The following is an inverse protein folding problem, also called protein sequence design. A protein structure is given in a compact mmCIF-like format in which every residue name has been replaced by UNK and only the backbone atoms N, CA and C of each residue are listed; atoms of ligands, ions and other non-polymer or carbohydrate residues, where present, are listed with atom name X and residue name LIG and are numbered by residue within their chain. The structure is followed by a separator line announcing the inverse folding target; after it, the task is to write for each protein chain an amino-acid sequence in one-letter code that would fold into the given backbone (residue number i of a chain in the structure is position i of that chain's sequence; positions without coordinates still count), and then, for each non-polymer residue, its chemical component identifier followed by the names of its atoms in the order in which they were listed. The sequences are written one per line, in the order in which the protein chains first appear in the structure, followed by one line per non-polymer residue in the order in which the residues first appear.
data_IF_591022946813
#
_entry.id   IF_591022946813
#
_cell.length_a   1.000
_cell.length_b   1.000
_cell.length_c   1.000
_cell.angle_alpha   90.00
_cell.angle_beta   90.00
_cell.angle_gamma   90.00
#
_symmetry.space_group_name_H-M   'P 1'
#
loop_
_entity.id
_entity.type
_entity.pdbx_description
1 polymer ?
#
# COMPACT_ATOMS: atom_id res chain seq x y z
N UNK A 1 73.09 -29.12 8.38
CA UNK A 1 72.18 -27.91 7.31
C UNK A 1 70.90 -28.17 7.30
N UNK A 2 70.29 -26.95 7.99
CA UNK A 2 69.11 -26.26 7.77
C UNK A 2 68.70 -25.74 6.67
N UNK A 3 68.42 -26.23 5.73
CA UNK A 3 67.84 -24.55 4.68
C UNK A 3 66.57 -24.05 4.90
N UNK A 4 66.70 -23.13 5.51
CA UNK A 4 65.35 -21.96 5.67
C UNK A 4 64.94 -21.39 4.17
N UNK A 5 63.69 -22.52 4.16
CA UNK A 5 62.91 -21.71 2.82
C UNK A 5 63.04 -20.37 2.83
N UNK A 6 63.65 -19.28 2.00
CA UNK A 6 63.48 -18.15 1.89
C UNK A 6 62.29 -17.92 0.94
N UNK A 7 61.05 -18.28 0.59
CA UNK A 7 60.30 -17.94 -0.05
C UNK A 7 58.80 -17.04 0.55
N UNK A 8 59.35 -16.64 1.00
CA UNK A 8 58.17 -15.47 2.07
C UNK A 8 58.15 -14.01 1.52
N UNK A 9 59.14 -13.68 0.46
CA UNK A 9 59.30 -12.26 -0.19
C UNK A 9 57.90 -12.11 -0.76
N UNK A 10 57.22 -11.52 -0.11
CA UNK A 10 56.84 -10.43 -1.04
C UNK A 10 55.21 -10.81 -1.76
N UNK A 11 54.40 -11.70 -1.13
CA UNK A 11 52.91 -11.96 -1.62
C UNK A 11 52.27 -10.64 -1.30
N UNK A 12 52.01 -9.70 -1.79
CA UNK A 12 50.58 -8.57 -1.98
C UNK A 12 49.63 -8.85 -1.12
N UNK A 13 49.47 -8.89 -0.06
CA UNK A 13 48.12 -8.66 0.76
C UNK A 13 47.43 -8.10 -0.60
N UNK A 14 45.97 -8.85 -0.67
CA UNK A 14 45.07 -8.70 -1.49
C UNK A 14 43.79 -8.25 -0.71
N UNK A 15 43.32 -7.19 -0.68
CA UNK A 15 41.63 -6.75 -0.25
C UNK A 15 40.38 -7.61 -0.91
N UNK A 16 39.99 -8.38 0.18
CA UNK A 16 38.72 -9.14 -0.38
C UNK A 16 37.83 -8.52 -1.21
N UNK A 17 37.51 -9.01 -2.42
CA UNK A 17 36.22 -8.45 -3.04
C UNK A 17 35.07 -8.82 -2.43
N UNK A 18 34.82 -10.04 -2.04
CA UNK A 18 33.08 -10.10 -1.57
C UNK A 18 33.04 -9.19 -0.26
N UNK A 19 34.22 -8.74 0.89
CA UNK A 19 34.08 -7.85 1.93
C UNK A 19 33.76 -6.13 1.09
N UNK A 20 34.36 -5.82 -0.02
CA UNK A 20 34.26 -4.85 -0.43
C UNK A 20 32.64 -4.46 -0.91
N UNK A 21 32.18 -5.64 -1.71
CA UNK A 21 31.16 -5.67 -2.52
C UNK A 21 30.11 -5.98 -1.43
N UNK A 22 30.35 -6.35 -0.26
CA UNK A 22 29.32 -6.66 0.86
C UNK A 22 28.80 -5.26 1.19
N UNK A 23 29.88 -4.33 1.63
CA UNK A 23 29.79 -2.84 1.86
C UNK A 23 29.32 -1.46 1.16
N UNK A 24 29.30 -2.33 -0.06
CA UNK A 24 28.89 -1.39 -1.00
C UNK A 24 27.07 -1.87 -1.29
N UNK A 25 27.06 -3.03 -1.38
CA UNK A 25 25.54 -3.38 -1.42
C UNK A 25 24.80 -3.15 -0.46
N UNK A 26 25.38 -3.31 0.39
CA UNK A 26 24.79 -2.60 1.59
C UNK A 26 24.26 -1.06 1.75
N UNK A 27 25.24 -0.30 1.55
CA UNK A 27 25.44 1.00 1.01
C UNK A 27 24.21 1.81 -0.15
N UNK A 28 24.24 1.06 -0.83
CA UNK A 28 23.29 1.00 -2.38
C UNK A 28 21.57 0.70 -1.78
N UNK A 29 21.74 -0.41 -1.22
CA UNK A 29 20.14 -0.91 -0.56
C UNK A 29 19.99 0.53 0.44
N UNK A 30 20.55 1.00 1.03
CA UNK A 30 20.06 2.08 2.37
C UNK A 30 20.01 2.99 1.07
N UNK A 31 20.92 3.99 0.51
CA UNK A 31 20.79 4.53 -0.35
C UNK A 31 19.30 5.10 -1.20
N UNK A 32 18.77 3.80 -1.76
CA UNK A 32 17.47 3.56 -2.75
C UNK A 32 16.72 3.57 -0.94
N UNK A 33 16.47 2.93 -0.01
CA UNK A 33 15.59 3.12 0.74
C UNK A 33 15.49 4.43 1.33
N UNK A 34 16.43 5.16 1.58
CA UNK A 34 15.87 6.86 1.90
C UNK A 34 15.79 7.63 0.90
N UNK A 35 16.28 7.18 -0.79
CA UNK A 35 15.54 7.92 -1.72
C UNK A 35 13.77 7.60 -1.66
N UNK A 36 13.34 6.37 -1.64
CA UNK A 36 12.04 6.15 -1.76
C UNK A 36 11.16 6.44 -0.64
N UNK A 37 12.04 6.93 0.80
CA UNK A 37 11.06 7.18 2.15
C UNK A 37 10.98 8.52 1.75
N UNK A 38 12.41 9.14 1.02
CA UNK A 38 12.16 10.66 1.12
C UNK A 38 11.03 10.95 0.08
N UNK A 39 10.78 10.15 -0.98
CA UNK A 39 9.92 10.79 -1.42
C UNK A 39 8.37 10.56 -1.13
N UNK A 40 8.25 9.64 -0.31
CA UNK A 40 7.26 8.96 0.34
C UNK A 40 6.51 10.03 1.19
N UNK A 41 7.55 10.57 2.29
CA UNK A 41 7.64 11.46 3.78
C UNK A 41 7.58 12.92 2.63
N UNK A 42 8.21 12.92 1.65
CA UNK A 42 7.21 14.54 1.22
C UNK A 42 6.04 14.85 0.61
N UNK A 43 4.99 13.13 0.31
CA UNK A 43 3.53 13.25 -0.03
C UNK A 43 2.88 13.35 1.27
N UNK A 44 3.49 12.96 2.36
CA UNK A 44 2.87 12.80 3.23
C UNK A 44 3.11 14.52 4.21
N UNK A 45 4.17 15.09 3.94
CA UNK A 45 4.13 16.33 4.65
C UNK A 45 3.43 17.18 3.34
N UNK A 46 3.36 17.43 2.62
CA UNK A 46 2.42 18.36 1.55
C UNK A 46 1.32 18.16 1.82
N UNK A 47 0.53 17.18 3.13
CA UNK A 47 -0.75 16.72 3.05
C UNK A 47 -1.22 15.98 1.84
N UNK A 48 -0.69 15.25 1.05
CA UNK A 48 -1.78 14.80 0.01
C UNK A 48 -1.36 13.57 0.31
N UNK A 49 -2.16 12.95 1.55
CA UNK A 49 -2.69 11.49 2.16
C UNK A 49 -2.43 10.50 0.90
N UNK A 50 -2.29 11.26 -0.56
CA UNK A 50 -2.58 9.72 -1.48
C UNK A 50 -1.59 10.26 -2.19
N UNK A 51 -0.33 9.13 -2.50
CA UNK A 51 0.29 9.25 -3.65
C UNK A 51 0.30 8.85 -4.85
N UNK A 52 0.20 9.49 -5.84
CA UNK A 52 -0.46 9.50 -7.28
C UNK A 52 -0.36 8.20 -7.63
N UNK A 53 -0.82 6.98 -7.94
CA UNK A 53 -1.56 5.98 -8.74
C UNK A 53 -0.24 5.60 -9.36
N UNK A 54 0.42 6.52 -10.02
CA UNK A 54 1.12 5.93 -11.11
C UNK A 54 2.85 6.16 -10.33
N UNK A 55 2.94 6.62 -8.99
CA UNK A 55 4.27 6.51 -8.47
C UNK A 55 4.07 5.39 -7.47
N UNK A 56 3.31 4.28 -7.53
CA UNK A 56 2.52 3.28 -6.49
C UNK A 56 4.03 2.11 -6.82
N UNK A 57 4.13 2.06 -8.42
CA UNK A 57 4.89 0.64 -8.34
C UNK A 57 6.24 1.49 -8.11
N UNK A 58 6.53 2.12 -8.55
CA UNK A 58 8.11 2.51 -8.22
C UNK A 58 8.59 2.20 -6.59
N UNK A 59 7.56 2.76 -5.82
CA UNK A 59 7.52 2.68 -4.46
C UNK A 59 7.40 1.12 -3.88
N UNK A 60 7.03 0.88 -4.27
CA UNK A 60 6.89 -1.03 -4.04
C UNK A 60 7.93 -1.72 -5.03
N UNK A 61 8.61 -1.57 -5.97
CA UNK A 61 9.95 -2.21 -6.92
C UNK A 61 10.68 -1.24 -5.89
N UNK A 62 10.97 -0.38 -5.66
CA UNK A 62 12.01 0.80 -5.01
C UNK A 62 12.33 -0.39 -3.62
N UNK A 63 11.31 0.09 -2.90
CA UNK A 63 11.29 -1.26 -1.57
C UNK A 63 12.19 -2.54 -1.65
N UNK A 64 11.71 -3.40 -2.42
CA UNK A 64 12.00 -5.02 -2.97
C UNK A 64 13.12 -4.73 -3.33
N UNK A 65 13.79 -3.85 -4.43
CA UNK A 65 15.08 -4.08 -4.94
C UNK A 65 16.18 -4.06 -3.87
N UNK A 66 15.46 -2.48 -2.77
CA UNK A 66 16.88 -2.31 -1.41
C UNK A 66 16.83 -3.42 -0.50
N UNK A 67 16.01 -3.90 -0.23
CA UNK A 67 15.68 -5.11 0.29
C UNK A 67 16.74 -6.23 -0.37
N UNK A 68 16.57 -6.46 -0.79
CA UNK A 68 17.23 -7.57 -1.96
C UNK A 68 18.89 -7.08 -1.99
N UNK A 69 19.70 -5.84 -2.31
CA UNK A 69 20.24 -5.45 -2.47
C UNK A 69 20.76 -5.75 -0.43
N UNK A 70 19.93 -5.25 0.55
CA UNK A 70 20.90 -5.34 1.52
C UNK A 70 20.67 -6.85 2.18
N UNK A 71 19.94 -7.66 2.00
CA UNK A 71 20.04 -9.03 2.40
C UNK A 71 21.20 -10.01 1.14
N UNK A 72 21.47 -9.33 -0.07
CA UNK A 72 22.87 -9.71 -0.68
C UNK A 72 23.91 -8.86 -0.26
N UNK A 73 24.22 -8.20 1.01
CA UNK A 73 25.09 -7.21 1.11
C UNK A 73 25.43 -7.97 2.50
N UNK A 74 24.36 -8.18 3.23
CA UNK A 74 24.68 -9.43 4.42
C UNK A 74 25.19 -10.55 3.90
N UNK A 75 24.67 -11.53 2.96
CA UNK A 75 25.28 -12.78 2.33
C UNK A 75 26.45 -12.82 2.19
N UNK A 76 26.99 -11.25 1.28
CA UNK A 76 28.19 -11.57 0.53
C UNK A 76 29.24 -11.23 2.02
N UNK A 77 28.79 -10.30 2.91
CA UNK A 77 29.57 -9.94 4.41
C UNK A 77 30.15 -11.47 4.77
N UNK A 78 28.91 -12.40 5.35
CA UNK A 78 29.08 -13.42 5.99
C UNK A 78 29.98 -14.36 5.09
N UNK A 79 30.07 -14.72 3.97
CA UNK A 79 30.87 -15.51 2.87
C UNK A 79 32.21 -14.82 3.15
N UNK A 80 32.60 -13.31 3.08
CA UNK A 80 33.93 -12.66 3.16
C UNK A 80 34.22 -12.93 4.68
N UNK A 81 33.59 -12.93 5.77
CA UNK A 81 33.89 -13.46 6.67
C UNK A 81 34.89 -14.84 6.75
N UNK A 82 33.90 -15.75 6.38
CA UNK A 82 34.35 -17.10 6.81
C UNK A 82 35.97 -17.32 5.37
N UNK A 83 35.29 -16.82 4.72
CA UNK A 83 37.04 -16.65 3.66
C UNK A 83 38.04 -15.97 4.35
N UNK A 84 38.06 -15.17 4.97
CA UNK A 84 39.01 -14.76 5.73
C UNK A 84 39.82 -15.09 6.74
N UNK A 85 38.75 -15.37 7.49
CA UNK A 85 39.02 -16.83 8.97
C UNK A 85 39.45 -17.78 8.18
N UNK A 86 39.56 -18.51 7.25
CA UNK A 86 40.04 -19.75 6.47
C UNK A 86 41.29 -19.11 6.17
N UNK A 87 41.62 -18.51 5.50
CA UNK A 87 43.00 -17.56 4.22
C UNK A 87 43.25 -16.44 5.64
N UNK A 88 43.52 -16.52 7.04
CA UNK A 88 44.12 -15.48 7.36
C UNK A 88 45.63 -14.75 6.96
N UNK A 89 46.27 -15.28 6.35
CA UNK A 89 48.02 -15.25 5.65
C UNK A 89 47.73 -14.15 4.97
N UNK A 90 46.83 -14.33 3.67
CA UNK A 90 46.32 -13.43 2.49
C UNK A 90 45.57 -12.51 2.36
N UNK A 91 44.66 -12.45 2.86
CA UNK A 91 43.11 -11.38 2.94
C UNK A 91 43.38 -10.27 3.93
N UNK A 92 42.84 -9.42 3.78
CA UNK A 92 42.39 -8.07 4.87
C UNK A 92 41.23 -8.26 4.25
N UNK A 93 40.59 -7.32 5.03
CA UNK A 93 39.37 -6.51 4.99
C UNK A 93 38.06 -7.20 5.70
N UNK A 94 38.63 -7.73 7.00
CA UNK A 94 37.31 -8.04 8.03
C UNK A 94 36.83 -6.86 8.01
N UNK A 95 37.15 -5.83 8.36
CA UNK A 95 36.16 -4.47 8.87
C UNK A 95 35.43 -3.72 8.01
N UNK A 96 35.82 -3.98 6.69
CA UNK A 96 34.61 -4.00 5.03
C UNK A 96 33.28 -4.97 5.66
N UNK A 97 33.47 -6.21 5.58
CA UNK A 97 32.88 -7.14 5.76
C UNK A 97 31.94 -6.91 7.04
N UNK A 98 32.18 -6.94 8.14
CA UNK A 98 32.09 -6.77 9.34
C UNK A 98 30.95 -5.03 9.61
N UNK A 99 31.43 -4.08 8.99
CA UNK A 99 30.77 -3.07 8.91
C UNK A 99 29.65 -3.00 7.96
N UNK A 100 29.84 -3.78 6.84
CA UNK A 100 28.47 -4.15 5.46
C UNK A 100 27.49 -5.23 6.63
N UNK A 101 27.87 -6.33 7.16
CA UNK A 101 26.80 -6.96 7.69
C UNK A 101 26.02 -6.34 8.99
N UNK A 102 26.63 -5.28 9.95
CA UNK A 102 26.36 -4.60 10.81
C UNK A 102 25.54 -3.79 10.37
N UNK A 103 25.41 -2.86 9.56
CA UNK A 103 24.77 -1.68 8.53
C UNK A 103 23.61 -2.54 7.89
N UNK A 104 23.49 -3.62 7.43
CA UNK A 104 22.46 -4.47 6.83
C UNK A 104 21.36 -4.80 7.64
N UNK A 105 22.34 -5.50 8.93
CA UNK A 105 20.98 -6.26 10.16
C UNK A 105 20.57 -5.10 11.00
N UNK A 106 21.10 -3.89 11.29
CA UNK A 106 20.46 -2.88 11.61
C UNK A 106 19.04 -2.09 10.98
N UNK A 107 19.26 -1.93 9.49
CA UNK A 107 18.05 -1.50 8.46
C UNK A 107 17.38 -2.76 8.24
N UNK A 108 17.50 -4.00 8.25
CA UNK A 108 16.34 -4.80 7.84
C UNK A 108 15.31 -4.88 8.72
N UNK A 109 15.13 -4.39 10.08
CA UNK A 109 14.11 -4.68 10.89
C UNK A 109 13.39 -3.22 10.40
N UNK A 110 13.43 -1.95 9.83
CA UNK A 110 13.50 -0.97 10.02
C UNK A 110 12.85 -1.08 8.09
N UNK A 111 13.38 -1.66 7.37
CA UNK A 111 12.70 -2.19 6.08
C UNK A 111 11.36 -2.64 6.16
N UNK A 112 11.61 -4.26 7.09
CA UNK A 112 10.62 -4.73 7.31
C UNK A 112 9.08 -3.66 7.57
N UNK A 113 9.64 -2.89 8.99
CA UNK A 113 8.43 -2.28 8.90
C UNK A 113 7.69 -1.45 8.06
N UNK A 114 8.81 -0.81 7.09
CA UNK A 114 8.54 0.31 5.83
C UNK A 114 7.91 -0.69 4.67
N UNK A 115 7.70 -1.95 4.95
CA UNK A 115 7.67 -2.71 3.56
C UNK A 115 5.94 -2.80 3.37
N UNK A 116 5.93 -2.36 2.02
CA UNK A 116 4.29 -1.63 1.92
C UNK A 116 3.43 -2.45 2.62
N UNK A 117 2.53 -2.39 3.07
CA UNK A 117 1.39 -3.11 3.66
C UNK A 117 0.96 -3.78 2.59
N UNK A 118 0.59 -4.79 2.82
CA UNK A 118 -0.28 -6.02 1.69
C UNK A 118 -0.65 -5.00 0.91
N UNK A 119 -1.22 -5.97 -0.38
CA UNK A 119 -2.03 -5.02 -1.46
C UNK A 119 -3.09 -4.65 -0.95
N UNK A 120 -3.87 -3.67 -0.51
CA UNK A 120 -5.02 -3.69 0.12
C UNK A 120 -6.06 -4.45 0.09
N UNK A 121 -6.65 -5.31 0.99
CA UNK A 121 -7.61 -6.42 0.93
C UNK A 121 -8.69 -5.83 0.05
N UNK A 122 -9.02 -6.18 -0.64
CA UNK A 122 -10.29 -5.74 -1.66
C UNK A 122 -11.10 -4.95 -0.82
N UNK A 123 -11.62 -5.64 0.53
CA UNK A 123 -12.13 -4.82 1.36
C UNK A 123 -11.82 -3.32 1.28
N UNK A 124 -11.03 -3.22 2.01
CA UNK A 124 -9.90 -1.47 2.23
C UNK A 124 -10.18 -0.79 1.10
N UNK A 125 -10.08 -1.14 -0.63
CA UNK A 125 -9.72 -0.78 -1.70
C UNK A 125 -11.45 -0.31 -1.74
N UNK A 126 -12.41 -1.28 -1.30
CA UNK A 126 -13.68 -0.84 -1.71
C UNK A 126 -14.23 0.62 -0.32
N UNK A 127 -13.05 0.42 0.54
CA UNK A 127 -13.56 1.58 1.79
C UNK A 127 -13.29 2.42 0.89
N UNK A 128 -11.82 2.58 0.60
CA UNK A 128 -11.13 4.09 -0.34
C UNK A 128 -11.80 4.30 -1.08
N UNK A 129 -12.76 3.18 -2.18
CA UNK A 129 -13.34 3.61 -3.46
C UNK A 129 -14.55 4.67 -2.65
N UNK A 130 -15.52 3.91 -1.97
CA UNK A 130 -16.40 4.86 -1.19
C UNK A 130 -16.62 5.59 -0.92
N UNK A 131 -15.30 6.42 -0.02
CA UNK A 131 -14.43 7.71 0.70
C UNK A 131 -14.10 8.49 -0.62
N UNK A 132 -13.70 8.01 -1.67
CA UNK A 132 -13.36 8.88 -2.65
C UNK A 132 -14.69 8.91 -3.60
N UNK A 133 -15.05 8.94 -3.68
CA UNK A 133 -17.15 9.14 -4.20
C UNK A 133 -18.10 9.77 -3.63
N UNK A 134 -17.84 9.48 -1.93
CA UNK A 134 -18.48 10.56 -1.37
C UNK A 134 -17.80 11.59 -1.33
N UNK A 135 -16.59 11.86 -1.01
CA UNK A 135 -15.92 13.31 -1.39
C UNK A 135 -16.17 14.07 -2.35
N UNK A 136 -16.29 13.38 -3.77
CA UNK A 136 -16.71 13.60 -4.94
C UNK A 136 -18.40 14.42 -4.95
N UNK A 137 -18.80 13.42 -4.54
CA UNK A 137 -20.27 13.91 -4.31
C UNK A 137 -20.29 15.35 -3.42
N UNK A 138 -20.01 15.76 -2.52
CA UNK A 138 -20.01 16.66 -1.71
C UNK A 138 -19.71 18.24 -2.47
N UNK A 139 -18.45 17.72 -2.97
CA UNK A 139 -17.72 18.66 -4.49
C UNK A 139 -18.81 19.16 -5.21
N UNK A 140 -19.81 18.17 -5.97
CA UNK A 140 -20.51 18.65 -6.51
C UNK A 140 -21.68 19.27 -5.85
N UNK A 141 -22.05 19.09 -5.31
CA UNK A 141 -23.16 19.11 -4.41
C UNK A 141 -22.81 20.65 -3.79
N UNK A 142 -21.82 21.26 -4.11
CA UNK A 142 -21.28 22.54 -2.83
C UNK A 142 -21.98 23.82 -3.44
N UNK A 143 -22.19 23.53 -4.57
CA UNK A 143 -23.22 25.13 -5.35
C UNK A 143 -24.90 25.01 -5.45
N UNK A 144 -25.58 24.51 -4.45
CA UNK A 144 -27.00 24.27 -4.50
C UNK A 144 -27.13 23.33 -5.80
N UNK A 145 -26.41 22.47 -6.29
CA UNK A 145 -26.99 21.46 -7.14
C UNK A 145 -27.29 19.67 -6.59
N UNK A 146 -28.62 19.62 -6.36
CA UNK A 146 -29.16 18.33 -6.09
C UNK A 146 -28.54 17.19 -7.29
N UNK A 147 -28.15 16.17 -5.93
CA UNK A 147 -27.43 14.86 -7.20
C UNK A 147 -28.39 14.70 -7.79
N UNK A 148 -28.57 14.53 -9.39
CA UNK A 148 -29.44 14.32 -9.86
C UNK A 148 -29.19 11.98 -10.26
N UNK A 149 -30.14 11.62 -9.41
CA UNK A 149 -30.12 10.34 -8.98
C UNK A 149 -29.53 9.84 -9.92
N UNK A 150 -30.48 9.62 -11.03
CA UNK A 150 -30.27 8.59 -12.25
C UNK A 150 -28.70 8.78 -13.01
N UNK A 151 -28.27 9.90 -12.43
CA UNK A 151 -26.69 10.33 -13.33
C UNK A 151 -25.62 10.61 -12.70
N UNK A 152 -25.45 9.99 -11.34
CA UNK A 152 -25.05 9.77 -10.49
C UNK A 152 -23.52 9.89 -10.45
N UNK A 153 -23.34 8.82 -11.20
CA UNK A 153 -21.98 7.81 -11.79
C UNK A 153 -21.20 9.23 -12.77
N UNK A 154 -22.25 9.50 -14.17
CA UNK A 154 -21.54 10.29 -14.74
C UNK A 154 -21.42 11.41 -14.72
N UNK A 155 -22.08 11.92 -13.66
CA UNK A 155 -21.40 13.13 -13.01
C UNK A 155 -20.25 13.70 -12.37
N UNK A 156 -20.36 12.87 -11.68
CA UNK A 156 -18.89 12.76 -10.83
C UNK A 156 -17.83 12.48 -11.85
N UNK A 157 -17.75 11.79 -12.08
CA UNK A 157 -16.91 11.45 -13.67
C UNK A 157 -16.17 12.69 -14.40
N UNK A 158 -17.95 13.41 -14.93
CA UNK A 158 -17.68 14.50 -15.58
C UNK A 158 -17.00 16.00 -15.06
N UNK A 159 -17.49 15.95 -13.37
CA UNK A 159 -17.38 17.28 -12.82
C UNK A 159 -16.55 17.29 -11.68
N UNK A 160 -16.34 15.89 -11.11
CA UNK A 160 -15.60 15.40 -9.79
C UNK A 160 -14.27 14.88 -9.21
N UNK A 161 -13.88 15.29 -11.03
CA UNK A 161 -12.48 14.01 -11.45
C UNK A 161 -12.46 12.70 -11.00
N UNK A 162 -13.14 12.22 -10.37
CA UNK A 162 -13.07 10.84 -10.27
C UNK A 162 -12.72 9.84 -11.43
N UNK A 163 -12.13 8.69 -11.53
CA UNK A 163 -12.32 7.90 -12.56
C UNK A 163 -12.99 6.69 -12.46
N UNK A 164 -13.80 6.36 -13.28
CA UNK A 164 -14.60 4.69 -13.45
C UNK A 164 -13.74 3.69 -12.49
N UNK A 165 -12.67 3.40 -12.90
CA UNK A 165 -12.19 2.52 -11.81
C UNK A 165 -12.49 2.39 -9.80
N UNK A 166 -12.66 3.56 -9.68
CA UNK A 166 -13.11 3.97 -8.36
C UNK A 166 -14.07 3.06 -8.36
N UNK A 167 -15.85 3.55 -9.18
CA UNK A 167 -16.53 2.65 -9.19
C UNK A 167 -16.46 1.18 -9.04
N UNK A 168 -15.69 0.46 -9.55
CA UNK A 168 -15.20 -0.77 -9.46
C UNK A 168 -14.71 -1.52 -7.78
N UNK A 169 -15.72 -2.42 -6.96
CA UNK A 169 -14.99 -3.47 -5.97
C UNK A 169 -13.83 -4.09 -6.54
N UNK A 170 -12.91 -4.27 -6.31
CA UNK A 170 -11.75 -5.13 -6.77
C UNK A 170 -12.26 -7.08 -6.60
N UNK A 171 -13.52 -6.96 -5.70
CA UNK A 171 -13.61 -8.51 -5.60
C UNK A 171 -14.96 -9.06 -6.37
N UNK A 172 -15.22 -7.77 -6.60
CA UNK A 172 -16.70 -7.72 -7.86
C UNK A 172 -15.99 -8.41 -8.92
N UNK A 173 -17.39 -9.22 -9.53
CA UNK A 173 -17.13 -9.63 -11.24
C UNK A 173 -17.15 -9.01 -12.12
N UNK A 174 -16.91 -9.09 -13.40
CA UNK A 174 -17.15 -7.91 -14.71
C UNK A 174 -18.37 -6.83 -13.81
N UNK A 175 -18.05 -5.69 -14.52
CA UNK A 175 -19.06 -4.44 -14.11
C UNK A 175 -18.12 -3.13 -13.92
N UNK A 176 -18.70 -2.17 -14.63
CA UNK A 176 -18.81 -0.75 -14.84
C UNK A 176 -18.79 0.08 -13.52
N UNK A 177 -19.56 -0.40 -12.75
CA UNK A 177 -20.10 0.33 -11.00
C UNK A 177 -20.49 -1.19 -10.20
N UNK A 178 -19.94 -1.21 -8.91
CA UNK A 178 -21.02 -2.27 -8.15
C UNK A 178 -21.62 -1.28 -6.74
N UNK A 179 -21.79 0.16 -6.70
CA UNK A 179 -22.39 0.77 -5.77
C UNK A 179 -23.33 1.38 -6.35
N UNK A 180 -24.21 1.50 -5.57
CA UNK A 180 -25.25 2.04 -5.57
C UNK A 180 -25.97 3.31 -4.73
N UNK A 181 -26.79 4.12 -4.92
CA UNK A 181 -27.06 5.50 -4.05
C UNK A 181 -28.58 5.35 -3.23
N UNK A 182 -27.84 5.40 -2.32
CA UNK A 182 -30.00 5.59 -1.11
C UNK A 182 -30.59 6.32 -1.84
N UNK A 183 -32.06 5.57 -2.20
CA UNK A 183 -33.35 6.34 -2.74
C UNK A 183 -33.41 7.35 -1.37
N UNK A 184 -32.92 7.22 -0.32
CA UNK A 184 -33.47 8.50 0.70
C UNK A 184 -32.37 9.13 0.91
N UNK A 185 -31.20 9.01 0.35
CA UNK A 185 -29.64 10.09 0.50
C UNK A 185 -30.03 11.49 0.82
N UNK A 186 -31.07 11.73 0.85
CA UNK A 186 -31.15 13.50 0.63
C UNK A 186 -31.49 14.05 2.20
N UNK A 187 -31.84 12.93 2.98
CA UNK A 187 -31.61 12.97 4.25
C UNK A 187 -30.53 13.21 5.16
N UNK A 188 -30.98 14.27 6.29
CA UNK A 188 -29.52 14.83 6.91
C UNK A 188 -29.17 13.56 8.15
N UNK A 189 -29.61 12.85 8.48
CA UNK A 189 -29.07 12.19 9.47
C UNK A 189 -28.12 11.46 9.44
N UNK A 190 -27.20 11.93 10.02
CA UNK A 190 -25.27 11.13 10.30
C UNK A 190 -24.70 9.61 10.16
N UNK A 191 -26.23 8.53 10.46
CA UNK A 191 -26.07 7.14 10.51
C UNK A 191 -26.76 6.49 9.26
N UNK A 192 -27.79 7.71 8.23
CA UNK A 192 -28.13 7.07 7.64
C UNK A 192 -27.49 6.43 6.04
N UNK A 193 -27.87 5.67 5.61
CA UNK A 193 -26.74 5.08 4.18
C UNK A 193 -26.94 6.14 3.03
N UNK A 194 -25.78 6.06 2.39
CA UNK A 194 -25.93 7.15 1.37
C UNK A 194 -25.36 6.54 0.00
N UNK A 195 -24.31 5.30 0.15
CA UNK A 195 -24.11 4.77 -0.57
C UNK A 195 -23.16 2.59 0.34
N UNK A 196 -23.55 2.11 -1.12
CA UNK A 196 -23.92 0.56 -0.41
C UNK A 196 -23.05 -0.86 -1.44
N UNK A 197 -22.69 -1.15 -1.32
CA UNK A 197 -22.25 -2.57 -2.10
C UNK A 197 -23.41 -2.65 -3.29
N UNK A 198 -23.28 -3.32 -4.51
CA UNK A 198 -24.18 -3.80 -5.23
C UNK A 198 -23.58 -4.72 -6.08
N UNK A 199 -24.29 -5.52 -7.03
CA UNK A 199 -24.32 -6.21 -8.08
C UNK A 199 -23.64 -5.53 -9.23
N UNK A 200 -23.12 -5.74 -10.07
CA UNK A 200 -22.62 -4.84 -11.40
C UNK A 200 -24.08 -3.89 -11.74
N UNK A 201 -23.96 -2.71 -11.83
CA UNK A 201 -24.47 -1.91 -12.47
C UNK A 201 -24.36 -0.36 -12.64
N UNK A 202 -24.82 0.80 -13.79
CA UNK A 202 -24.33 1.96 -13.58
C UNK A 202 -25.18 2.83 -13.28
N UNK A 203 -25.00 3.71 -12.52
CA UNK A 203 -26.16 4.82 -12.18
C UNK A 203 -27.33 4.13 -10.98
N UNK A 204 -26.64 3.33 -10.23
CA UNK A 204 -27.55 2.57 -9.56
C UNK A 204 -28.45 3.14 -8.39
N UNK A 205 -29.65 2.73 -8.08
CA UNK A 205 -30.30 3.59 -7.18
C UNK A 205 -31.44 2.86 -6.34
N UNK A 206 -31.46 2.95 -5.20
CA UNK A 206 -32.35 1.79 -4.83
C UNK A 206 -32.33 1.81 -3.10
N UNK A 207 -32.62 0.62 -2.33
CA UNK A 207 -32.64 0.71 -0.93
C UNK A 207 -31.77 -0.91 -0.70
N UNK A 208 -31.97 -1.60 0.49
CA UNK A 208 -31.53 -2.66 0.97
C UNK A 208 -31.58 -3.84 0.00
N UNK A 209 -33.18 -3.51 -0.79
CA UNK A 209 -32.62 -4.64 -2.02
C UNK A 209 -32.04 -4.96 -2.96
N UNK A 210 -31.04 -4.08 -3.21
CA UNK A 210 -29.40 -3.65 -4.54
C UNK A 210 -28.78 -4.42 -3.53
N UNK A 211 -28.66 -4.33 -1.99
CA UNK A 211 -27.61 -4.53 -1.38
C UNK A 211 -26.62 -5.98 -1.39
N UNK A 212 -25.22 -6.22 -1.60
CA UNK A 212 -24.92 -7.63 -1.94
C UNK A 212 -23.67 -7.86 -1.06
N UNK A 213 -23.88 -8.59 -0.22
CA UNK A 213 -22.42 -9.47 0.05
C UNK A 213 -21.65 -10.60 -0.32
N UNK A 214 -21.87 -10.34 -1.38
CA UNK A 214 -21.36 -11.40 -2.39
C UNK A 214 -19.74 -11.45 -2.59
N UNK A 215 -19.84 -9.68 -2.85
CA UNK A 215 -18.50 -8.68 -3.49
C UNK A 215 -17.28 -9.08 -2.15
N UNK A 216 -17.78 -10.09 -0.63
CA UNK A 216 -16.70 -10.16 0.05
C UNK A 216 -17.05 -11.21 1.04
N UNK A 217 -17.56 -12.43 -0.22
CA UNK A 217 -17.55 -14.02 0.55
C UNK A 217 -18.86 -14.14 1.27
N UNK A 218 -19.89 -13.20 1.33
CA UNK A 218 -21.02 -13.26 2.63
C UNK A 218 -20.48 -12.70 4.06
N UNK A 219 -19.41 -12.15 4.13
CA UNK A 219 -19.20 -11.58 5.09
C UNK A 219 -19.56 -10.30 6.05
N UNK A 220 -20.11 -9.72 4.65
CA UNK A 220 -20.31 -8.29 5.23
C UNK A 220 -20.52 -6.93 3.65
N UNK A 221 -20.52 -5.96 3.69
CA UNK A 221 -20.32 -5.14 2.85
C UNK A 221 -19.54 -3.73 3.26
N UNK A 222 -19.12 -3.12 2.64
CA UNK A 222 -18.43 -1.60 2.92
C UNK A 222 -19.97 -0.95 2.51
N UNK A 223 -20.23 0.07 3.48
CA UNK A 223 -21.22 1.32 3.70
C UNK A 223 -20.94 2.76 3.80
N UNK A 224 -21.18 3.61 2.82
CA UNK A 224 -20.69 5.28 3.21
C UNK A 224 -21.88 5.44 4.17
N UNK A 225 -21.98 6.02 5.26
CA UNK A 225 -23.15 7.04 5.69
C UNK A 225 -23.36 8.43 5.17
N UNK A 226 -23.74 9.27 5.98
CA UNK A 226 -23.87 11.03 5.27
C UNK A 226 -23.02 11.47 6.64
N UNK A 227 -22.67 11.45 7.76
CA UNK A 227 -21.40 11.69 7.92
C UNK A 227 -20.14 11.37 7.22
N UNK A 228 -20.25 10.95 5.87
CA UNK A 228 -18.66 10.45 4.94
C UNK A 228 -17.66 9.30 5.69
N UNK A 229 -18.35 8.89 6.63
CA UNK A 229 -17.62 7.79 7.76
C UNK A 229 -18.15 6.67 6.52
N UNK A 230 -17.02 5.80 6.39
CA UNK A 230 -17.27 4.31 5.76
C UNK A 230 -17.05 3.23 6.50
N UNK A 231 -17.71 2.05 6.44
CA UNK A 231 -17.70 0.83 7.32
C UNK A 231 -17.94 -0.17 6.55
N UNK A 232 -17.15 -1.32 7.35
CA UNK A 232 -18.06 -2.49 6.68
C UNK A 232 -18.52 -3.66 7.87
N UNK A 233 -19.61 -3.01 7.40
CA UNK A 233 -20.80 -3.87 7.90
C UNK A 233 -20.93 -5.37 7.92
N UNK A 234 -20.88 -6.02 9.12
CA UNK A 234 -21.02 -7.35 8.89
C UNK A 234 -22.69 -8.14 8.66
N UNK A 235 -22.68 -9.13 7.76
CA UNK A 235 -24.04 -9.82 7.18
C UNK A 235 -24.98 -9.58 8.68
N UNK A 236 -24.40 -9.91 9.38
CA UNK A 236 -25.78 -10.16 10.39
C UNK A 236 -26.12 -8.65 11.09
N UNK A 237 -25.45 -7.14 10.47
CA UNK A 237 -25.40 -6.29 11.14
C UNK A 237 -26.54 -5.31 10.08
N UNK A 238 -26.78 -5.94 9.18
CA UNK A 238 -27.15 -5.62 7.68
C UNK A 238 -28.86 -4.92 8.13
N UNK A 239 -28.97 -5.99 8.73
CA UNK A 239 -31.19 -5.59 9.45
C UNK A 239 -30.74 -4.16 10.22
N UNK A 240 -29.72 -4.12 10.71
CA UNK A 240 -29.22 -2.05 11.33
C UNK A 240 -29.33 -1.49 10.99
N UNK A 241 -29.26 -1.26 9.42
CA UNK A 241 -28.74 0.06 8.47
C UNK A 241 -29.62 0.84 8.53
N UNK A 242 -29.61 2.19 8.81
CA UNK A 242 -30.63 3.25 8.43
C UNK A 242 -30.89 3.39 7.19
N UNK A 243 -32.12 3.11 6.72
CA UNK A 243 -31.81 3.59 5.19
C UNK A 243 -33.16 4.53 4.65
N UNK A 244 -33.72 5.04 6.06
CA UNK A 244 -34.53 6.20 6.08
C UNK A 244 -34.55 6.77 7.30
N UNK A 245 -34.70 8.29 7.15
CA UNK A 245 -34.60 9.15 8.78
C UNK A 245 -35.52 8.80 9.77
N UNK A 246 -36.53 7.87 9.46
CA UNK A 246 -37.78 7.71 9.99
C UNK A 246 -38.21 5.98 10.81
N UNK A 247 -36.95 5.48 10.30
CA UNK A 247 -37.31 4.26 10.70
C UNK A 247 -37.05 3.82 12.27
N UNK A 248 -36.80 5.13 13.71
CA UNK A 248 -36.82 4.94 14.66
C UNK A 248 -37.79 4.99 15.55
N UNK A 249 -38.99 5.06 15.05
CA UNK A 249 -40.05 4.78 15.71
C UNK A 249 -41.10 3.70 16.69
N UNK A 250 -40.11 2.09 16.78
CA UNK A 250 -40.59 1.29 17.03
C UNK A 250 -40.02 0.28 17.88
#
# INVERSE_FOLDING_TARGET
MRETNNNEQGQKIKLSRPAIMSLLLSFLGVGLLVLVLYEFGIYGFIGQRMMPLYLRPLYVYGHLVSGFLVIAGIAAGIFAIKQIHNKRRFLKGRWFAVSGVLLGLVLLPFWVWHLPSSPFTARERCDANLRAIGRCMLTYTSGDNPMPRDKWCDLLVKYAEVTEEVFVCPSAGKGRCHYALNVSSSDSHPRLVVLFETKAGWNQVGGPELLTTDNHNGKGCNVLFNDLTVEFVKTEELAKLMWKAEQNNK
#
